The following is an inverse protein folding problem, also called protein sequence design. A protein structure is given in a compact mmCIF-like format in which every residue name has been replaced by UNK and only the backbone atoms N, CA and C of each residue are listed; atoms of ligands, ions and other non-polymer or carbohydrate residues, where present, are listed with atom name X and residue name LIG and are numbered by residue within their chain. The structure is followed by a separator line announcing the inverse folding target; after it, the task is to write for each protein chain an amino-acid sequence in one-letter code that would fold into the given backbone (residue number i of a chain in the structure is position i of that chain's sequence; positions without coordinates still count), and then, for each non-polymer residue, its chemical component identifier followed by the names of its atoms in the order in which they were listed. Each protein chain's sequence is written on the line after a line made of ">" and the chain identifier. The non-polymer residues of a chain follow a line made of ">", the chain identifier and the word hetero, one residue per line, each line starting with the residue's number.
data_IF_063008542191
#
_entry.id   IF_063008542191
#
_cell.length_a   1.000
_cell.length_b   1.000
_cell.length_c   1.000
_cell.angle_alpha   90.00
_cell.angle_beta   90.00
_cell.angle_gamma   90.00
#
_symmetry.space_group_name_H-M   'P 1'
#
loop_
_entity.id
_entity.type
_entity.pdbx_description
1 polymer ?
#
# COMPACT_ATOMS: atom_id res chain seq x y z
N UNK A 1 -15.46 12.91 19.52
CA UNK A 1 -14.69 12.06 19.19
C UNK A 1 -14.76 11.29 17.86
N UNK A 2 -14.29 11.65 16.74
CA UNK A 2 -14.10 10.90 16.08
C UNK A 2 -13.12 9.27 16.30
N UNK A 3 -13.79 7.86 15.81
CA UNK A 3 -13.28 6.94 16.27
C UNK A 3 -12.01 6.76 15.35
N UNK A 4 -11.12 6.70 16.11
CA UNK A 4 -9.56 6.62 15.20
C UNK A 4 -9.68 5.31 14.40
N UNK A 5 -9.29 5.72 12.97
CA UNK A 5 -8.83 4.63 12.30
C UNK A 5 -7.98 3.13 13.25
N UNK A 6 -8.10 2.05 12.83
CA UNK A 6 -7.57 1.16 13.37
C UNK A 6 -6.63 -0.25 13.05
N UNK A 7 -6.97 -0.01 11.85
CA UNK A 7 -6.84 -1.17 10.46
C UNK A 7 -6.37 -0.16 9.45
N UNK A 8 -4.81 -0.50 8.67
CA UNK A 8 -4.99 -0.09 7.47
C UNK A 8 -4.46 -1.01 6.37
N UNK A 9 -5.06 -0.83 5.45
CA UNK A 9 -4.92 -1.98 3.94
C UNK A 9 -3.73 -1.35 3.22
N UNK A 10 -2.49 -1.77 2.73
CA UNK A 10 -1.58 -1.07 1.99
C UNK A 10 -1.38 -2.23 0.58
N UNK A 11 -1.79 -1.11 -0.38
CA UNK A 11 -1.56 -1.85 -1.59
C UNK A 11 -0.72 -1.93 -2.27
N UNK A 12 -0.04 -2.87 -2.60
CA UNK A 12 1.50 -3.45 -3.36
C UNK A 12 1.21 -3.98 -4.77
N UNK A 13 1.33 -2.72 -5.91
CA UNK A 13 0.95 -3.36 -7.33
C UNK A 13 2.22 -3.91 -7.87
N UNK A 14 2.64 -5.08 -7.15
CA UNK A 14 3.78 -5.98 -7.48
C UNK A 14 4.26 -7.44 -7.85
N UNK A 15 4.54 -7.48 -8.75
CA UNK A 15 4.26 -8.77 -8.91
C UNK A 15 5.84 -9.45 -9.63
N UNK A 16 6.44 -10.64 -9.26
CA UNK A 16 7.68 -10.75 -10.08
C UNK A 16 7.58 -10.99 -11.39
N UNK A 17 6.29 -11.71 -11.45
CA UNK A 17 5.58 -12.42 -12.44
C UNK A 17 4.30 -12.14 -12.38
N UNK A 18 3.36 -12.04 -13.52
CA UNK A 18 2.04 -12.29 -13.84
C UNK A 18 1.56 -13.25 -13.84
N UNK A 19 1.06 -14.04 -13.11
CA UNK A 19 0.69 -15.91 -13.09
C UNK A 19 -0.88 -15.49 -14.13
N UNK A 20 -1.03 -16.76 -15.04
CA UNK A 20 -2.14 -17.19 -15.80
C UNK A 20 -3.47 -16.83 -15.54
N UNK A 21 -3.86 -17.45 -13.94
CA UNK A 21 -5.18 -17.28 -13.34
C UNK A 21 -4.89 -15.70 -12.66
N UNK A 22 -4.02 -14.89 -12.24
CA UNK A 22 -3.96 -13.95 -11.44
C UNK A 22 -4.76 -12.87 -11.82
N UNK A 23 -6.19 -12.18 -11.44
CA UNK A 23 -6.95 -11.35 -11.58
C UNK A 23 -6.50 -9.83 -10.57
N UNK A 24 -5.72 -10.56 -10.06
CA UNK A 24 -4.90 -8.86 -9.00
C UNK A 24 -4.44 -8.02 -9.86
N UNK A 25 -4.57 -6.73 -9.43
CA UNK A 25 -3.68 -5.52 -9.89
C UNK A 25 -2.43 -5.66 -9.84
N UNK A 26 -1.51 -5.71 -10.70
CA UNK A 26 -0.14 -5.54 -10.40
C UNK A 26 0.41 -5.44 -11.83
N UNK A 27 1.81 -4.78 -11.68
CA UNK A 27 2.62 -4.35 -12.50
C UNK A 27 4.13 -4.92 -12.06
N UNK A 28 4.97 -5.00 -13.28
CA UNK A 28 6.24 -5.56 -13.10
C UNK A 28 7.47 -4.65 -12.12
N UNK A 29 8.25 -4.76 -11.03
CA UNK A 29 8.89 -4.19 -10.34
C UNK A 29 9.96 -3.39 -11.30
N UNK A 30 9.99 -2.52 -11.51
CA UNK A 30 11.09 -1.36 -11.68
C UNK A 30 11.73 -0.61 -10.57
N UNK A 31 13.06 -0.66 -10.28
CA UNK A 31 13.38 -0.04 -9.17
C UNK A 31 13.19 1.27 -8.75
N UNK A 32 13.56 2.02 -9.93
CA UNK A 32 12.79 3.80 -9.67
C UNK A 32 11.38 3.89 -9.91
N UNK A 33 9.93 2.82 -10.29
CA UNK A 33 8.66 2.78 -10.39
C UNK A 33 8.55 2.24 -8.61
N UNK A 34 9.23 1.30 -8.10
CA UNK A 34 9.08 1.27 -6.73
C UNK A 34 9.59 1.92 -5.87
N UNK A 35 10.65 2.88 -5.84
CA UNK A 35 11.30 3.67 -5.08
C UNK A 35 10.14 5.12 -5.06
N UNK A 36 9.16 5.71 -6.15
CA UNK A 36 8.37 6.37 -6.45
C UNK A 36 7.20 5.79 -5.61
N UNK A 37 6.87 4.87 -5.87
CA UNK A 37 5.63 4.05 -5.23
C UNK A 37 5.59 4.02 -4.09
N UNK A 38 6.77 4.11 -2.82
CA UNK A 38 7.28 4.07 -1.59
C UNK A 38 7.16 5.54 -1.41
N UNK A 39 7.99 6.51 -2.03
CA UNK A 39 7.79 7.90 -1.96
C UNK A 39 6.34 8.35 -1.77
N UNK A 40 5.86 7.94 -2.74
CA UNK A 40 4.48 8.28 -2.45
C UNK A 40 3.33 7.87 -1.59
N UNK A 41 3.95 7.03 -0.89
CA UNK A 41 3.09 6.15 -0.31
C UNK A 41 3.01 6.74 1.15
N UNK A 42 4.35 7.07 1.48
CA UNK A 42 5.20 7.68 2.41
C UNK A 42 4.01 9.18 2.25
N UNK A 43 4.34 9.81 1.81
CA UNK A 43 3.22 10.96 1.08
C UNK A 43 2.03 11.28 1.74
N UNK A 44 1.50 9.96 1.53
CA UNK A 44 -0.40 9.70 1.38
C UNK A 44 -0.37 9.56 3.24
N UNK A 45 0.54 8.66 3.19
CA UNK A 45 0.26 8.45 5.35
C UNK A 45 0.76 9.34 5.93
N UNK A 46 1.20 10.05 5.47
CA UNK A 46 2.04 11.57 6.00
C UNK A 46 0.46 12.73 6.20
N UNK A 47 -0.26 12.96 5.18
CA UNK A 47 -1.55 13.49 5.21
C UNK A 47 -2.83 13.28 6.08
N UNK A 48 -2.51 12.08 6.59
CA UNK A 48 -4.09 10.99 7.00
C UNK A 48 -3.51 10.89 8.65
N UNK A 49 -1.71 10.76 8.71
CA UNK A 49 -1.23 10.63 10.22
C UNK A 49 -1.78 10.50 11.43
N UNK A 50 -2.76 11.83 11.66
CA UNK A 50 -3.68 12.55 12.83
C UNK A 50 -4.83 11.22 13.28
N UNK A 51 -4.90 10.44 11.91
CA UNK A 51 -6.55 9.91 12.40
C UNK A 51 -6.24 8.26 12.90
N UNK A 52 -4.81 7.76 12.81
CA UNK A 52 -4.32 6.45 12.79
C UNK A 52 -3.89 6.14 13.55
N UNK A 53 -4.64 5.10 14.41
CA UNK A 53 -4.39 4.33 15.94
C UNK A 53 -4.43 2.99 15.23
N UNK A 54 -3.38 2.55 14.92
CA UNK A 54 -3.54 1.25 14.40
C UNK A 54 -3.23 0.12 14.82
N UNK A 55 -4.00 -0.96 15.19
CA UNK A 55 -3.57 -2.05 15.93
C UNK A 55 -3.31 -3.11 14.84
N UNK A 56 -3.56 -2.96 13.60
CA UNK A 56 -3.42 -3.83 12.52
C UNK A 56 -2.68 -3.25 11.40
N UNK A 57 -1.71 -3.59 10.64
CA UNK A 57 -1.87 -3.62 8.81
C UNK A 57 -1.64 -4.94 7.81
N UNK A 58 -2.57 -4.59 6.89
CA UNK A 58 -2.40 -5.63 5.85
C UNK A 58 -1.63 -5.31 4.94
N UNK A 59 -0.59 -6.04 4.15
CA UNK A 59 -0.21 -5.61 2.92
C UNK A 59 -0.13 -6.59 2.25
N UNK A 60 -0.96 -5.82 0.73
CA UNK A 60 -0.97 -7.09 -0.57
C UNK A 60 -1.64 -6.65 -1.68
N UNK A 61 -1.62 -7.26 -2.92
CA UNK A 61 -1.57 -7.36 -4.15
C UNK A 61 -1.75 -8.65 -4.94
#
# INVERSE_FOLDING_TARGET
>A
VPVPVESLYVHVPFCASKCNYCAFFSHQPECEVVDRYVSALLGELAMVADELRLRTIFFGG
#
